data_IF_119379706941
#
_entry.id   IF_119379706941
#
_cell.length_a   1.000
_cell.length_b   1.000
_cell.length_c   1.000
_cell.angle_alpha   90.00
_cell.angle_beta   90.00
_cell.angle_gamma   90.00
#
_symmetry.space_group_name_H-M   'P 1'
#
loop_
_entity.id
_entity.type
_entity.pdbx_description
1 polymer ?
#
# COMPACT_ATOMS: atom_id res chain seq x y z
N UNK A 1 -28.58 -18.37 28.81
CA UNK A 1 -27.33 -18.21 28.45
C UNK A 1 -27.48 -16.39 27.32
N UNK A 2 -25.96 -16.30 27.15
CA UNK A 2 -26.11 -14.77 26.46
C UNK A 2 -25.85 -15.23 25.23
N UNK A 3 -26.32 -15.01 24.52
CA UNK A 3 -26.32 -15.17 23.27
C UNK A 3 -25.47 -14.28 22.77
N UNK A 4 -23.87 -14.76 22.01
CA UNK A 4 -22.94 -13.82 21.80
C UNK A 4 -23.51 -13.26 19.87
N UNK A 5 -23.90 -12.57 19.64
CA UNK A 5 -23.60 -12.08 18.45
C UNK A 5 -22.39 -12.21 17.90
N UNK A 6 -22.24 -12.87 17.30
CA UNK A 6 -20.99 -13.14 16.47
C UNK A 6 -20.98 -11.47 15.63
N UNK A 7 -20.39 -10.61 16.19
CA UNK A 7 -20.27 -9.67 15.56
C UNK A 7 -19.55 -9.80 13.98
N UNK A 8 -20.04 -9.61 13.02
CA UNK A 8 -19.40 -10.04 11.40
C UNK A 8 -18.09 -9.04 11.66
N UNK A 9 -16.94 -9.11 11.51
CA UNK A 9 -15.55 -8.60 11.59
C UNK A 9 -15.37 -7.21 10.74
N UNK A 10 -16.24 -6.58 11.14
CA UNK A 10 -16.95 -5.42 10.44
C UNK A 10 -15.78 -4.83 9.49
N UNK A 11 -14.09 -5.58 9.89
CA UNK A 11 -13.79 -4.31 8.65
C UNK A 11 -12.31 -5.57 9.18
N UNK A 12 -11.78 -6.53 7.82
CA UNK A 12 -10.84 -7.01 8.47
C UNK A 12 -9.56 -6.53 7.20
N UNK A 13 -8.32 -5.99 8.05
CA UNK A 13 -7.38 -5.09 7.51
C UNK A 13 -6.26 -6.25 7.48
N UNK A 14 -5.86 -6.52 6.04
CA UNK A 14 -4.94 -7.19 6.16
C UNK A 14 -3.07 -6.73 6.22
N UNK A 15 -2.66 -7.90 7.32
CA UNK A 15 -1.43 -8.04 7.35
C UNK A 15 -0.25 -8.28 6.41
N UNK A 16 0.86 -7.46 5.51
CA UNK A 16 1.72 -8.15 4.45
C UNK A 16 3.09 -8.11 5.67
N UNK A 17 4.02 -9.24 5.24
CA UNK A 17 5.22 -9.77 5.71
C UNK A 17 6.11 -9.85 4.80
N UNK A 18 5.90 -9.86 3.39
CA UNK A 18 6.79 -9.95 2.25
C UNK A 18 6.73 -9.17 1.54
N UNK A 19 8.20 -8.28 1.35
CA UNK A 19 8.71 -6.93 1.10
C UNK A 19 8.84 -7.13 -0.71
N UNK A 20 9.35 -8.49 -0.99
CA UNK A 20 9.97 -8.33 -2.49
C UNK A 20 8.87 -9.56 -3.63
N UNK A 21 7.72 -10.40 -2.98
CA UNK A 21 7.12 -10.93 -4.36
C UNK A 21 5.74 -10.69 -4.55
N UNK A 22 5.28 -10.67 -5.53
CA UNK A 22 3.80 -10.58 -5.83
C UNK A 22 3.27 -12.06 -5.36
N UNK A 23 3.94 -12.70 -5.32
CA UNK A 23 3.29 -14.25 -4.67
C UNK A 23 2.74 -14.31 -3.32
N UNK A 24 2.78 -13.56 -2.75
CA UNK A 24 2.62 -13.10 -1.40
C UNK A 24 0.34 -13.10 -1.78
N UNK A 25 0.04 -12.06 -2.87
CA UNK A 25 -1.22 -11.81 -3.36
C UNK A 25 -2.07 -13.42 -3.25
N UNK A 26 -1.19 -14.54 -4.18
CA UNK A 26 -1.46 -16.00 -4.14
C UNK A 26 -1.80 -16.68 -2.74
N UNK A 27 -0.48 -16.49 -1.92
CA UNK A 27 -1.06 -16.54 -0.45
C UNK A 27 -2.29 -16.50 0.39
N UNK A 28 -2.34 -15.56 0.48
CA UNK A 28 -3.27 -14.46 0.46
C UNK A 28 -4.68 -14.32 -0.33
N UNK A 29 -4.64 -15.84 -0.83
CA UNK A 29 -5.79 -15.65 -1.75
C UNK A 29 -6.97 -14.71 -1.25
N UNK A 30 -8.19 -14.28 -2.47
CA UNK A 30 -9.45 -14.21 -1.94
C UNK A 30 -9.77 -15.06 -1.28
N UNK A 31 -9.80 -15.83 -0.38
CA UNK A 31 -10.25 -17.46 0.26
C UNK A 31 -11.35 -16.43 0.69
N UNK A 32 -12.45 -17.64 0.62
CA UNK A 32 -14.04 -16.95 1.21
C UNK A 32 -13.95 -16.54 2.66
N UNK A 33 -15.06 -15.77 2.97
CA UNK A 33 -15.65 -14.87 3.92
C UNK A 33 -15.33 -15.76 5.73
N UNK A 34 -15.29 -16.87 5.48
CA UNK A 34 -15.12 -17.97 6.12
C UNK A 34 -13.53 -18.13 7.05
N UNK A 35 -12.33 -17.24 6.42
CA UNK A 35 -10.64 -17.69 6.53
C UNK A 35 -11.02 -16.96 8.19
N UNK A 36 -9.88 -17.55 9.26
CA UNK A 36 -9.54 -16.89 10.33
C UNK A 36 -8.35 -16.82 9.90
N UNK A 37 -8.33 -15.42 10.24
CA UNK A 37 -7.16 -14.23 10.14
C UNK A 37 -6.39 -14.84 11.57
N UNK A 38 -5.11 -14.45 11.45
CA UNK A 38 -4.54 -15.15 12.50
C UNK A 38 -4.69 -13.60 13.91
N UNK A 39 -4.29 -13.58 14.47
CA UNK A 39 -4.24 -11.86 15.24
C UNK A 39 -3.25 -11.30 14.72
N UNK A 40 -2.05 -11.43 14.45
CA UNK A 40 -1.19 -10.57 13.95
C UNK A 40 -1.62 -9.95 12.68
N UNK A 41 -2.58 -10.53 11.90
CA UNK A 41 -3.06 -10.11 10.52
C UNK A 41 -3.97 -8.98 10.32
N UNK A 42 -4.35 -8.71 11.60
CA UNK A 42 -5.70 -7.65 11.75
C UNK A 42 -4.73 -6.60 12.40
N UNK A 43 -4.78 -5.03 12.21
CA UNK A 43 -4.86 -4.13 12.56
C UNK A 43 -5.94 -3.75 14.08
N UNK A 44 -5.08 -3.98 15.14
CA UNK A 44 -5.73 -3.30 16.37
C UNK A 44 -6.43 -2.06 16.21
N UNK A 45 -7.50 -1.76 16.75
CA UNK A 45 -8.14 -0.37 16.79
C UNK A 45 -7.89 0.39 18.17
N UNK A 46 -7.07 -0.68 18.98
CA UNK A 46 -6.83 0.23 20.32
C UNK A 46 -5.69 0.45 20.55
N UNK A 47 -5.45 1.14 21.19
CA UNK A 47 -3.48 1.71 21.11
C UNK A 47 -3.10 0.79 22.51
N UNK A 48 -3.66 -0.13 23.03
CA UNK A 48 -2.98 -1.28 23.55
C UNK A 48 -3.14 -2.42 22.99
N UNK A 49 -3.97 -2.57 21.92
CA UNK A 49 -3.70 -3.66 20.87
C UNK A 49 -2.69 -3.51 19.92
N UNK A 50 -2.74 -2.00 19.53
CA UNK A 50 -1.62 -1.73 18.46
C UNK A 50 0.34 -1.51 19.28
N UNK A 51 0.27 -1.83 20.56
CA UNK A 51 1.27 -2.24 21.01
C UNK A 51 1.77 -3.68 21.49
N UNK A 52 1.05 -4.38 21.32
CA UNK A 52 1.20 -5.96 21.95
C UNK A 52 1.18 -6.12 19.77
N UNK A 53 0.73 -5.67 18.93
CA UNK A 53 1.07 -5.67 17.52
C UNK A 53 2.29 -5.62 16.96
N UNK A 54 2.39 -4.15 16.87
CA UNK A 54 3.99 -3.50 16.60
C UNK A 54 4.43 -3.01 17.54
N UNK A 55 5.92 -2.31 16.96
CA UNK A 55 6.47 -0.89 17.79
C UNK A 55 7.68 -0.57 16.53
N UNK A 56 7.68 0.55 17.15
CA UNK A 56 9.01 1.59 16.30
C UNK A 56 10.24 1.23 16.76
N UNK A 57 10.78 0.68 15.30
CA UNK A 57 12.56 -0.30 15.42
C UNK A 57 13.55 0.89 15.08
N UNK A 58 14.75 0.01 15.04
CA UNK A 58 15.99 0.61 13.76
C UNK A 58 15.55 0.42 12.70
N UNK A 59 15.91 0.42 11.78
CA UNK A 59 16.26 -0.19 10.18
C UNK A 59 17.49 -0.60 10.36
N UNK A 60 17.97 -1.82 10.54
CA UNK A 60 20.00 -1.85 10.55
C UNK A 60 20.01 -2.16 8.48
N UNK A 61 19.40 -2.56 7.59
CA UNK A 61 20.06 -2.30 6.64
C UNK A 61 20.06 -0.72 6.17
N UNK A 62 19.19 0.13 6.51
CA UNK A 62 19.47 1.55 6.05
C UNK A 62 20.21 2.48 6.61
N UNK A 63 20.99 3.22 5.53
CA UNK A 63 21.98 4.01 5.92
C UNK A 63 21.89 5.71 5.96
N UNK A 64 20.64 6.05 5.12
CA UNK A 64 20.09 7.38 5.58
C UNK A 64 19.92 7.17 6.47
N UNK A 65 19.95 7.81 7.66
CA UNK A 65 20.40 8.76 9.02
C UNK A 65 18.80 9.55 8.97
N UNK A 66 18.34 9.94 7.85
CA UNK A 66 16.31 10.44 7.88
C UNK A 66 15.86 9.26 7.78
N UNK A 67 16.46 7.69 7.41
CA UNK A 67 15.24 6.93 7.42
C UNK A 67 15.29 5.86 8.24
N UNK A 68 16.41 6.01 9.43
CA UNK A 68 16.51 4.65 9.66
C UNK A 68 15.60 4.03 10.86
N UNK A 69 14.69 4.20 10.89
CA UNK A 69 13.27 4.17 11.65
C UNK A 69 12.06 3.01 10.94
N UNK A 70 11.85 2.05 11.72
CA UNK A 70 10.10 1.04 10.87
C UNK A 70 9.70 1.12 11.55
N UNK A 71 8.50 0.66 11.59
CA UNK A 71 6.91 -0.26 11.99
C UNK A 71 7.72 -1.49 11.89
N UNK A 72 7.48 -2.21 13.03
CA UNK A 72 7.91 -3.74 13.19
C UNK A 72 6.56 -4.49 13.77
N UNK A 73 6.72 -5.40 13.09
CA UNK A 73 5.58 -6.65 13.69
C UNK A 73 6.66 -6.90 15.36
N UNK A 74 5.85 -6.75 16.28
CA UNK A 74 6.24 -7.20 17.57
C UNK A 74 6.56 -9.13 17.43
N UNK A 75 5.18 -9.50 17.10
CA UNK A 75 5.02 -11.33 17.29
C UNK A 75 4.67 -11.68 15.77
N UNK A 76 5.75 -11.34 14.75
CA UNK A 76 5.51 -11.88 13.60
C UNK A 76 5.89 -13.34 13.58
N UNK A 77 4.84 -13.95 12.32
CA UNK A 77 4.94 -15.68 12.89
C UNK A 77 6.32 -16.19 12.24
N UNK A 78 6.85 -17.09 12.72
CA UNK A 78 8.44 -17.56 11.79
C UNK A 78 8.14 -18.06 10.69
N UNK A 79 7.76 -17.41 9.88
CA UNK A 79 7.99 -18.35 8.28
C UNK A 79 8.60 -19.55 7.95
N UNK A 80 8.29 -20.06 7.69
CA UNK A 80 9.15 -21.42 6.93
C UNK A 80 10.34 -20.72 6.06
N UNK A 81 11.33 -21.21 6.18
CA UNK A 81 12.69 -21.05 5.50
C UNK A 81 12.91 -19.39 6.06
N UNK A 82 12.65 -18.59 6.99
CA UNK A 82 12.94 -17.17 7.29
C UNK A 82 14.30 -17.43 7.81
N UNK A 83 15.57 -16.55 8.36
CA UNK A 83 15.87 -16.64 9.15
C UNK A 83 15.84 -16.35 10.47
N UNK A 84 16.28 -16.60 11.74
CA UNK A 84 15.96 -15.80 12.98
C UNK A 84 16.52 -14.31 13.24
N UNK A 85 15.48 -13.81 13.66
CA UNK A 85 15.98 -12.70 13.93
C UNK A 85 15.79 -11.85 12.88
N UNK A 86 15.43 -11.86 11.41
CA UNK A 86 14.62 -11.78 10.33
C UNK A 86 13.57 -10.34 10.94
N UNK A 87 13.47 -9.44 10.66
CA UNK A 87 12.68 -8.28 11.25
C UNK A 87 11.57 -8.24 9.72
N UNK A 88 10.58 -7.57 10.32
CA UNK A 88 9.42 -7.75 9.66
C UNK A 88 8.36 -6.21 9.33
N UNK A 89 8.38 -5.66 8.58
CA UNK A 89 8.32 -4.10 8.52
C UNK A 89 6.40 -4.29 8.12
N UNK A 90 5.73 -3.74 9.11
CA UNK A 90 4.34 -3.47 9.02
C UNK A 90 3.79 -2.52 7.53
N UNK A 91 3.16 -3.54 6.81
CA UNK A 91 2.12 -2.93 6.13
C UNK A 91 0.95 -2.77 6.21
N UNK A 92 -0.14 -1.99 5.08
CA UNK A 92 -1.34 -2.40 5.75
C UNK A 92 -2.28 -3.07 4.18
N UNK A 93 -2.89 -3.76 3.81
CA UNK A 93 -3.67 -3.72 2.69
C UNK A 93 -4.81 -3.12 2.60
N UNK A 94 -4.91 -2.07 1.45
CA UNK A 94 -6.04 -1.51 1.19
C UNK A 94 -6.76 -1.50 -0.36
N UNK A 95 -7.76 -1.78 -0.59
CA UNK A 95 -8.30 -1.68 -1.38
C UNK A 95 -9.11 -0.48 -1.96
N UNK A 96 -9.30 0.26 -3.35
CA UNK A 96 -9.66 1.32 -3.57
C UNK A 96 -9.49 1.62 -5.22
N UNK A 97 -10.21 2.79 -5.53
CA UNK A 97 -10.19 2.85 -7.03
C UNK A 97 -8.92 3.93 -7.19
N UNK A 98 -8.25 4.29 -7.90
CA UNK A 98 -6.82 5.21 -8.59
C UNK A 98 -8.08 6.55 -9.18
N UNK A 99 -7.85 7.39 -7.94
CA UNK A 99 -8.26 8.69 -8.42
C UNK A 99 -7.23 9.42 -8.97
N UNK A 100 -6.12 9.37 -8.90
CA UNK A 100 -5.05 9.59 -9.31
C UNK A 100 -3.47 8.80 -9.15
N UNK A 101 -2.50 9.17 -10.32
CA UNK A 101 -1.29 8.33 -10.26
C UNK A 101 -0.19 9.00 -11.03
N UNK A 102 1.03 8.73 -10.39
CA UNK A 102 2.32 9.53 -11.37
C UNK A 102 3.59 8.00 -10.96
N UNK A 103 3.55 7.23 -11.90
CA UNK A 103 4.01 6.02 -12.18
C UNK A 103 5.35 6.21 -12.67
N UNK A 104 5.16 7.41 -13.14
CA UNK A 104 6.68 7.95 -13.94
C UNK A 104 7.99 7.32 -13.44
N UNK A 105 8.74 6.56 -14.26
CA UNK A 105 10.36 6.42 -13.68
C UNK A 105 11.01 6.98 -12.53
N UNK A 106 11.22 8.47 -12.66
CA UNK A 106 11.53 8.93 -12.18
C UNK A 106 10.94 10.58 -11.09
N UNK A 107 9.19 9.92 -11.00
CA UNK A 107 8.33 10.33 -10.64
C UNK A 107 7.83 11.59 -10.84
N UNK A 108 7.91 12.48 -9.76
CA UNK A 108 8.06 14.20 -9.99
C UNK A 108 9.30 15.48 -10.25
N UNK A 109 10.21 13.82 -10.59
CA UNK A 109 11.90 14.52 -10.63
C UNK A 109 11.83 15.62 -12.29
N UNK A 110 12.92 16.60 -12.07
CA UNK A 110 12.65 17.14 -13.22
C UNK A 110 14.29 17.90 -13.56
N UNK A 111 15.38 17.70 -14.37
CA UNK A 111 16.36 18.27 -14.37
C UNK A 111 16.12 19.82 -13.25
N UNK A 112 16.93 20.25 -12.53
CA UNK A 112 17.52 21.40 -11.43
C UNK A 112 16.65 21.20 -10.16
N UNK A 113 15.82 19.94 -10.07
CA UNK A 113 15.17 20.22 -8.59
C UNK A 113 15.63 18.65 -8.06
N UNK A 114 15.59 19.07 -6.30
CA UNK A 114 15.91 17.67 -5.76
C UNK A 114 15.62 16.53 -5.29
N UNK A 115 16.53 15.22 -6.40
CA UNK A 115 16.15 14.15 -6.06
C UNK A 115 15.50 13.82 -5.03
N UNK A 116 15.84 14.28 -3.99
CA UNK A 116 15.49 13.92 -2.74
C UNK A 116 14.10 13.94 -2.23
N UNK A 117 13.64 15.00 -2.76
CA UNK A 117 12.00 15.42 -3.16
C UNK A 117 11.22 14.53 -4.18
N UNK A 118 11.96 13.87 -4.62
CA UNK A 118 11.28 12.98 -6.15
C UNK A 118 10.09 11.99 -5.63
N UNK A 119 9.34 11.94 -5.92
CA UNK A 119 8.04 11.02 -5.58
C UNK A 119 6.85 10.13 -6.82
N UNK A 120 6.46 9.40 -6.96
CA UNK A 120 5.81 8.89 -7.45
C UNK A 120 4.63 8.63 -6.55
N UNK A 121 3.43 8.85 -6.58
CA UNK A 121 2.09 8.98 -5.55
C UNK A 121 1.03 8.65 -6.62
N UNK A 122 0.04 8.29 -5.69
CA UNK A 122 -1.33 7.34 -5.93
C UNK A 122 -2.32 8.47 -4.91
N UNK A 123 -3.61 8.40 -5.23
CA UNK A 123 -4.79 8.56 -4.65
C UNK A 123 -5.69 7.81 -4.81
N UNK A 124 -5.96 7.05 -3.93
CA UNK A 124 -7.06 6.15 -3.85
C UNK A 124 -8.18 6.93 -3.40
N UNK A 125 -9.37 6.35 -3.87
CA UNK A 125 -10.51 6.97 -2.92
C UNK A 125 -11.69 5.28 -3.19
N UNK A 126 -12.96 5.61 -2.17
CA UNK A 126 -13.71 4.32 -2.32
C UNK A 126 -14.83 4.46 -3.42
N UNK A 127 -14.61 5.11 -4.49
CA UNK A 127 -15.93 5.39 -5.48
C UNK A 127 -17.27 4.88 -4.88
N UNK A 128 -18.00 4.22 -5.47
CA UNK A 128 -19.09 4.29 -4.43
C UNK A 128 -19.02 2.72 -2.84
N UNK A 129 -18.39 2.74 -2.88
CA UNK A 129 -18.44 2.26 -1.42
C UNK A 129 -17.13 2.79 -0.38
N UNK A 130 -17.25 3.97 -0.26
CA UNK A 130 -17.36 4.93 0.85
C UNK A 130 -16.88 5.03 2.20
N UNK A 131 -17.87 4.11 3.06
CA UNK A 131 -17.94 3.53 4.46
C UNK A 131 -16.54 2.59 3.96
N UNK A 132 -16.36 1.60 3.30
CA UNK A 132 -15.65 0.76 3.34
C UNK A 132 -14.16 0.78 3.41
N UNK A 133 -14.37 2.11 2.56
CA UNK A 133 -13.08 2.87 1.79
C UNK A 133 -12.52 3.34 3.45
N UNK A 134 -13.60 4.40 4.38
CA UNK A 134 -13.21 5.06 5.44
C UNK A 134 -12.80 4.06 6.45
N UNK A 135 -12.82 2.52 6.68
CA UNK A 135 -12.20 1.81 7.47
C UNK A 135 -11.24 2.18 7.02
N UNK A 136 -10.48 1.59 5.98
CA UNK A 136 -8.95 1.66 5.54
C UNK A 136 -8.32 2.54 5.74
N UNK A 137 -8.67 3.76 5.88
CA UNK A 137 -8.47 5.27 5.89
C UNK A 137 -8.30 5.57 7.96
N UNK A 138 -8.94 4.90 8.31
CA UNK A 138 -9.14 4.99 9.84
C UNK A 138 -7.93 4.01 10.27
N UNK A 139 -8.00 2.69 9.90
CA UNK A 139 -6.91 2.00 10.02
C UNK A 139 -5.24 2.69 10.02
N UNK A 140 -5.02 3.14 8.66
CA UNK A 140 -4.08 3.61 8.33
C UNK A 140 -3.57 4.90 9.36
N UNK A 141 -4.81 6.09 9.65
CA UNK A 141 -4.23 6.94 10.50
C UNK A 141 -4.19 6.49 11.89
N UNK A 142 -5.16 5.94 12.53
CA UNK A 142 -4.33 5.01 13.82
C UNK A 142 -2.93 4.59 14.16
N UNK A 143 -2.81 3.96 12.98
CA UNK A 143 -1.28 3.52 13.01
C UNK A 143 -0.58 4.99 12.80
N UNK A 144 -0.41 5.60 12.10
CA UNK A 144 0.09 6.64 12.34
C UNK A 144 0.38 7.07 13.27
N UNK A 145 -0.86 7.61 14.20
CA UNK A 145 -1.15 8.00 15.34
C UNK A 145 -0.54 7.63 16.66
N UNK A 146 -0.34 5.58 16.36
CA UNK A 146 0.38 5.30 17.09
C UNK A 146 1.91 5.32 16.77
N UNK A 147 2.25 5.21 15.85
CA UNK A 147 3.64 5.76 15.52
C UNK A 147 4.11 7.17 15.69
N UNK A 148 3.45 8.16 15.95
CA UNK A 148 3.97 9.35 16.78
C UNK A 148 3.83 9.08 18.15
N UNK A 149 3.15 8.44 18.41
CA UNK A 149 3.32 8.27 19.98
C UNK A 149 4.40 7.67 20.35
N UNK A 150 4.21 5.94 19.88
CA UNK A 150 6.26 5.74 20.10
C UNK A 150 7.48 6.60 20.23
N UNK A 151 7.20 7.60 19.16
CA UNK A 151 8.10 8.63 19.01
C UNK A 151 8.07 10.12 19.80
N UNK A 152 7.14 9.80 20.54
CA UNK A 152 6.95 11.02 21.37
C UNK A 152 7.20 12.36 21.21
N UNK A 153 6.56 12.48 19.40
CA UNK A 153 6.19 13.62 18.50
C UNK A 153 4.87 13.96 18.05
N UNK A 154 4.46 15.25 18.77
CA UNK A 154 3.25 15.56 18.20
C UNK A 154 3.18 14.96 16.64
N UNK A 155 1.97 14.76 15.92
CA UNK A 155 1.48 14.74 14.95
C UNK A 155 1.28 15.91 13.76
N UNK A 156 1.77 15.88 13.14
CA UNK A 156 1.52 17.78 12.07
C UNK A 156 -0.37 17.95 11.94
N UNK A 157 -0.07 19.39 12.45
CA UNK A 157 -1.95 19.72 12.59
C UNK A 157 -2.06 20.19 11.44
N UNK A 158 -1.41 19.83 10.37
CA UNK A 158 -1.64 20.50 8.64
C UNK A 158 -2.43 18.80 7.86
N UNK A 159 -3.16 18.15 8.34
CA UNK A 159 -3.41 16.93 8.17
C UNK A 159 -4.80 16.88 7.56
N UNK A 160 -4.79 17.60 6.25
CA UNK A 160 -5.84 17.07 5.35
C UNK A 160 -7.42 16.41 5.69
N UNK A 161 -7.52 16.06 6.63
CA UNK A 161 -8.08 14.63 7.19
C UNK A 161 -9.49 14.55 6.72
N UNK A 162 -10.15 15.83 6.04
CA UNK A 162 -10.84 15.81 5.52
C UNK A 162 -11.16 15.38 3.73
N UNK A 163 -10.10 14.84 3.05
CA UNK A 163 -10.13 14.62 2.13
C UNK A 163 -10.74 12.90 1.79
N UNK A 164 -11.99 12.76 1.17
CA UNK A 164 -12.24 11.43 0.64
C UNK A 164 -11.17 10.20 0.47
N UNK A 165 -10.18 10.46 0.13
CA UNK A 165 -9.19 9.91 -0.54
C UNK A 165 -7.89 9.73 0.15
N UNK A 166 -7.07 8.99 0.40
CA UNK A 166 -5.42 8.57 0.33
C UNK A 166 -4.93 8.83 -0.38
N UNK A 167 -3.52 9.68 0.51
CA UNK A 167 -2.48 10.02 -0.34
C UNK A 167 -1.47 8.95 -0.17
N UNK A 168 -0.88 8.37 -1.03
CA UNK A 168 0.15 6.95 -0.59
C UNK A 168 1.72 7.82 -1.92
N UNK A 169 2.62 7.80 -1.22
CA UNK A 169 3.48 8.23 -1.82
C UNK A 169 4.95 7.46 -1.96
N UNK A 170 5.59 7.53 -2.24
CA UNK A 170 7.22 7.07 -2.64
C UNK A 170 7.96 8.01 -3.14
N UNK A 171 9.32 7.53 -2.55
CA UNK A 171 10.54 8.44 -3.14
C UNK A 171 10.97 7.42 -3.83
N UNK A 172 11.59 8.33 -5.49
CA UNK A 172 12.23 7.57 -6.04
C UNK A 172 13.69 6.90 -6.06
N UNK A 173 14.39 8.10 -5.83
CA UNK A 173 15.65 8.14 -5.74
C UNK A 173 15.91 7.95 -4.44
N UNK A 174 16.94 7.03 -4.28
CA UNK A 174 17.59 6.36 -3.17
C UNK A 174 18.93 7.20 -2.92
N UNK A 175 19.35 7.65 -1.80
CA UNK A 175 20.75 7.88 -1.67
C UNK A 175 22.14 6.95 -1.96
N UNK A 176 22.69 7.79 -2.53
CA UNK A 176 23.98 6.43 -2.81
C UNK A 176 24.94 6.62 -1.76
N UNK A 177 25.47 5.76 -0.89
CA UNK A 177 25.88 5.39 0.14
C UNK A 177 27.22 4.45 0.17
N UNK A 178 27.74 4.34 1.23
CA UNK A 178 28.77 2.76 0.70
C UNK A 178 28.72 1.51 0.61
N UNK A 179 27.29 1.07 1.01
CA UNK A 179 26.90 0.02 1.10
C UNK A 179 26.15 -0.01 0.17
N UNK A 180 24.97 0.50 -0.54
CA UNK A 180 24.32 0.54 -1.77
C UNK A 180 25.21 0.92 -3.15
N UNK A 181 25.99 1.80 -3.19
CA UNK A 181 27.22 2.38 -4.58
C UNK A 181 27.21 1.34 -5.64
N UNK A 182 26.92 -0.04 -5.11
CA UNK A 182 27.24 -1.06 -6.36
C UNK A 182 26.35 -1.82 -6.71
N UNK A 183 25.09 -1.54 -5.88
CA UNK A 183 23.86 -1.74 -6.52
C UNK A 183 23.44 -1.14 -7.81
N UNK A 184 23.14 -1.91 -8.87
CA UNK A 184 22.82 -1.67 -10.14
C UNK A 184 21.84 -0.50 -10.18
N UNK A 185 21.48 0.54 -11.23
CA UNK A 185 20.19 0.99 -10.99
C UNK A 185 19.02 0.37 -11.63
N UNK A 186 18.31 0.28 -11.14
CA UNK A 186 16.23 -0.23 -11.61
C UNK A 186 15.98 0.50 -12.98
N UNK A 187 16.73 1.58 -13.52
CA UNK A 187 16.23 2.20 -14.51
C UNK A 187 16.50 1.38 -15.76
N UNK A 188 15.87 1.45 -16.27
CA UNK A 188 15.90 0.80 -17.74
C UNK A 188 16.27 1.64 -18.91
N UNK A 189 17.01 2.01 -20.34
CA UNK A 189 16.84 2.51 -21.14
C UNK A 189 15.82 3.63 -21.58
N UNK A 190 14.84 2.58 -21.64
CA UNK A 190 13.14 3.16 -22.04
C UNK A 190 12.90 4.51 -20.99
N UNK A 191 13.39 4.34 -19.84
CA UNK A 191 12.89 5.21 -18.47
C UNK A 191 13.35 6.04 -18.49
N UNK A 192 14.73 6.77 -19.07
CA UNK A 192 15.39 7.54 -19.23
C UNK A 192 16.08 7.76 -20.19
N UNK A 193 15.18 8.01 -21.73
CA UNK A 193 15.74 8.06 -22.94
C UNK A 193 16.38 9.51 -23.17
N UNK A 194 16.93 10.28 -22.72
CA UNK A 194 17.43 11.48 -22.49
C UNK A 194 19.13 11.20 -21.79
N UNK A 195 19.29 9.88 -21.13
CA UNK A 195 20.04 10.09 -19.71
C UNK A 195 20.40 11.33 -18.50
N UNK A 196 19.18 11.92 -18.17
CA UNK A 196 19.03 12.66 -17.77
C UNK A 196 19.63 12.69 -15.90
N UNK A 197 19.49 11.18 -15.37
CA UNK A 197 20.02 10.67 -14.29
C UNK A 197 20.94 11.05 -14.24
N UNK A 198 21.91 10.28 -15.23
CA UNK A 198 23.14 10.34 -15.27
C UNK A 198 23.96 11.51 -14.49
N UNK A 199 23.58 12.57 -14.47
CA UNK A 199 24.44 14.06 -13.84
C UNK A 199 23.93 14.00 -12.49
N UNK A 200 22.93 12.89 -11.86
CA UNK A 200 22.48 12.27 -10.43
C UNK A 200 23.17 11.14 -9.44
N UNK A 201 23.30 10.67 -10.44
CA UNK A 201 23.85 8.83 -10.00
C UNK A 201 24.83 8.34 -9.50
N UNK A 202 25.70 9.72 -9.05
CA UNK A 202 26.76 9.58 -8.02
C UNK A 202 26.19 9.69 -6.80
N UNK A 203 25.14 10.53 -6.59
CA UNK A 203 24.96 10.96 -5.49
C UNK A 203 23.37 10.08 -4.88
N UNK A 204 22.36 10.35 -6.17
CA UNK A 204 20.84 9.01 -5.75
C UNK A 204 20.64 8.68 -7.24
N UNK A 205 19.97 7.23 -6.87
CA UNK A 205 20.14 6.23 -7.52
C UNK A 205 18.63 5.64 -7.49
N UNK A 206 17.43 5.16 -8.64
CA UNK A 206 16.46 4.63 -8.41
C UNK A 206 17.37 3.12 -7.93
N UNK A 207 17.38 2.90 -6.80
CA UNK A 207 17.43 1.09 -6.62
C UNK A 207 16.22 0.17 -6.71
N UNK A 208 15.15 0.29 -7.11
CA UNK A 208 13.68 0.02 -6.90
C UNK A 208 12.86 0.48 -8.06
N UNK A 209 12.19 -0.25 -8.62
CA UNK A 209 10.92 -0.02 -9.22
C UNK A 209 9.01 -0.39 -7.87
N UNK A 210 8.42 0.48 -8.23
CA UNK A 210 6.80 -0.60 -7.41
C UNK A 210 7.15 -1.44 -7.59
N UNK A 211 6.31 -2.64 -7.64
CA UNK A 211 6.06 -3.98 -8.06
C UNK A 211 4.94 -3.82 -7.82
N UNK A 212 4.19 -4.09 -9.28
CA UNK A 212 3.16 -4.19 -9.61
C UNK A 212 2.56 -5.46 -10.70
N UNK A 213 1.41 -6.25 -9.86
CA UNK A 213 0.66 -7.20 -10.57
C UNK A 213 -0.41 -7.13 -11.27
N UNK A 214 -1.10 -7.94 -11.76
CA UNK A 214 -2.30 -7.88 -12.49
C UNK A 214 -3.20 -9.01 -12.28
N UNK A 215 -4.36 -9.49 -11.90
CA UNK A 215 -4.80 -10.71 -11.77
C UNK A 215 -5.38 -10.93 -12.90
N UNK A 216 -5.39 -12.02 -12.91
CA UNK A 216 -5.99 -12.91 -14.54
C UNK A 216 -7.15 -13.70 -13.83
N UNK A 217 -7.82 -13.11 -14.41
CA UNK A 217 -9.83 -14.53 -14.01
C UNK A 217 -9.57 -15.92 -14.27
N UNK A 218 -9.83 -16.37 -13.74
CA UNK A 218 -9.40 -18.16 -13.75
C UNK A 218 -10.04 -18.78 -15.34
N UNK A 219 -10.60 -17.79 -16.31
CA UNK A 219 -10.90 -18.67 -17.29
C UNK A 219 -9.75 -18.61 -18.24
N UNK A 220 -8.72 -18.15 -17.93
CA UNK A 220 -7.00 -19.07 -18.32
C UNK A 220 -6.66 -20.17 -17.83
N UNK A 221 -7.75 -21.57 -18.91
CA UNK A 221 -7.28 -23.28 -18.22
C UNK A 221 -6.12 -23.52 -17.56
N UNK A 222 -4.72 -22.53 -16.77
CA UNK A 222 -3.79 -23.03 -16.19
C UNK A 222 -4.72 -22.81 -14.84
N UNK A 223 -5.60 -23.37 -14.01
CA UNK A 223 -5.57 -24.08 -12.69
C UNK A 223 -4.65 -23.48 -11.67
N UNK A 224 -4.40 -22.04 -11.27
CA UNK A 224 -4.05 -21.20 -10.17
C UNK A 224 -4.09 -19.48 -10.90
N UNK A 225 -5.16 -18.64 -9.74
CA UNK A 225 -5.43 -17.78 -10.47
C UNK A 225 -4.07 -16.67 -10.52
N UNK A 226 -3.72 -16.23 -11.54
CA UNK A 226 -2.17 -16.10 -12.00
C UNK A 226 -2.31 -14.18 -12.03
N UNK A 227 -0.85 -14.58 -10.87
CA UNK A 227 -0.47 -13.00 -10.84
C UNK A 227 -0.05 -12.70 -11.56
N UNK A 228 0.25 -11.71 -12.49
CA UNK A 228 0.95 -11.73 -13.71
C UNK A 228 2.32 -10.11 -13.08
N UNK A 229 3.08 -9.75 -13.27
CA UNK A 229 3.74 -8.56 -13.03
C UNK A 229 3.63 -8.21 -14.59
N UNK A 230 3.11 -6.71 -14.45
CA UNK A 230 2.96 -5.53 -15.20
C UNK A 230 3.73 -4.31 -15.13
N UNK A 231 3.92 -3.65 -16.24
CA UNK A 231 4.17 -2.62 -16.19
C UNK A 231 3.38 -1.43 -15.73
N UNK A 232 3.97 -0.06 -14.81
CA UNK A 232 3.15 1.01 -14.28
C UNK A 232 2.22 1.49 -15.32
N UNK A 233 2.48 1.97 -16.33
CA UNK A 233 1.79 2.19 -17.69
C UNK A 233 0.81 1.09 -17.78
N UNK A 234 0.11 -0.13 -17.45
CA UNK A 234 -1.04 -0.72 -16.83
C UNK A 234 -1.85 -0.10 -16.61
N UNK A 235 -1.78 0.81 -15.35
CA UNK A 235 -2.47 1.51 -14.32
C UNK A 235 -3.01 2.41 -14.91
N UNK A 236 -4.40 3.07 -14.89
CA UNK A 236 -5.04 4.30 -15.10
C UNK A 236 -6.23 4.64 -14.02
N UNK A 237 -6.03 5.45 -14.20
CA UNK A 237 -7.75 6.35 -13.61
C UNK A 237 -9.04 5.64 -13.41
N UNK A 238 -9.40 5.12 -12.81
CA UNK A 238 -10.94 4.69 -12.32
C UNK A 238 -10.28 3.02 -11.83
N UNK A 239 -9.22 2.95 -12.63
CA UNK A 239 -8.94 1.24 -11.73
C UNK A 239 -9.20 0.94 -10.56
N UNK A 240 -9.45 -0.50 -10.12
CA UNK A 240 -9.84 -0.98 -9.16
C UNK A 240 -8.82 -1.79 -8.52
N UNK A 241 -8.05 -1.34 -7.56
CA UNK A 241 -6.69 -2.03 -6.92
C UNK A 241 -6.80 -2.37 -5.35
N UNK A 242 -5.79 -3.21 -5.35
CA UNK A 242 -5.01 -3.66 -3.55
C UNK A 242 -3.58 -3.18 -3.40
N UNK A 243 -3.71 -2.13 -2.90
CA UNK A 243 -2.29 -2.21 -2.50
C UNK A 243 -1.48 -2.06 -1.06
N UNK A 244 -0.65 -2.92 -0.69
CA UNK A 244 0.59 -2.91 0.38
C UNK A 244 0.86 -1.40 0.80
N UNK A 245 0.75 -1.37 1.71
CA UNK A 245 0.90 0.36 1.89
C UNK A 245 1.80 0.59 3.68
N UNK A 246 3.07 0.82 3.37
CA UNK A 246 3.79 0.49 4.81
C UNK A 246 3.93 2.05 5.21
N UNK A 247 5.33 2.09 6.00
CA UNK A 247 4.81 3.34 7.12
C UNK A 247 6.54 3.95 6.48
N UNK A 248 7.00 5.20 6.31
CA UNK A 248 8.00 5.98 5.77
C UNK A 248 7.84 6.77 6.90
N UNK A 249 8.99 6.62 7.96
CA UNK A 249 9.24 7.17 8.98
C UNK A 249 10.72 7.96 8.88
N UNK A 250 10.77 9.19 8.59
CA UNK A 250 11.66 10.46 8.03
C UNK A 250 11.88 11.53 9.31
N UNK A 251 12.96 10.96 9.51
CA UNK A 251 13.73 12.34 10.60
C UNK A 251 14.63 12.98 9.93
N UNK A 252 14.66 14.59 9.92
CA UNK A 252 14.96 15.19 9.46
C UNK A 252 15.15 16.27 11.02
N UNK A 253 16.82 16.95 10.22
CA UNK A 253 16.88 17.96 11.51
C UNK A 253 16.82 18.90 11.13
N UNK A 254 16.33 20.43 11.83
CA UNK A 254 15.84 21.34 11.53
C UNK A 254 17.01 22.05 12.01
N UNK A 255 17.16 23.58 11.25
CA UNK A 255 18.36 24.67 11.20
C UNK A 255 19.05 24.68 12.62
N UNK A 256 17.86 24.62 14.04
CA UNK A 256 18.14 25.27 14.90
C UNK A 256 19.01 23.62 15.80
N UNK A 257 18.83 22.46 14.96
CA UNK A 257 19.16 21.32 15.42
C UNK A 257 17.99 20.52 16.02
N UNK A 258 16.63 20.85 16.08
CA UNK A 258 15.33 20.17 16.44
C UNK A 258 15.38 19.37 15.72
N UNK A 259 14.64 18.08 16.39
CA UNK A 259 14.26 16.49 15.23
C UNK A 259 12.66 16.82 14.33
N UNK A 260 12.47 17.06 13.35
CA UNK A 260 11.25 16.90 13.24
C UNK A 260 10.91 15.85 12.40
N UNK A 261 10.70 14.79 12.96
CA UNK A 261 9.77 13.40 12.62
C UNK A 261 8.34 13.70 11.68
N UNK A 262 8.40 13.15 10.48
CA UNK A 262 7.19 12.77 9.55
C UNK A 262 7.17 11.50 8.97
N UNK A 263 5.88 10.97 9.14
CA UNK A 263 5.58 9.31 8.54
C UNK A 263 4.20 9.52 7.60
N UNK A 264 4.78 8.94 6.40
CA UNK A 264 4.18 9.19 5.39
C UNK A 264 3.67 7.55 5.14
N UNK A 265 2.31 7.44 4.11
CA UNK A 265 2.01 5.63 3.64
C UNK A 265 2.48 5.77 2.74
N UNK A 266 3.23 4.61 2.60
CA UNK A 266 4.58 4.60 1.39
C UNK A 266 3.89 3.25 0.42
N UNK A 267 4.11 3.34 -0.30
CA UNK A 267 3.68 2.13 -1.50
C UNK A 267 4.56 1.36 -1.57
N UNK A 268 4.24 -0.19 -1.32
CA UNK A 268 5.10 -1.08 -1.54
C UNK A 268 4.74 -1.89 -2.50
N UNK A 269 3.72 -2.03 -3.16
CA UNK A 269 2.94 -2.73 -4.06
C UNK A 269 1.92 -2.76 -4.34
N UNK A 270 1.60 -2.66 -5.39
CA UNK A 270 0.84 -2.77 -6.01
C UNK A 270 -0.27 -4.11 -7.14
N UNK A 271 -1.40 -4.34 -6.86
CA UNK A 271 -2.47 -5.11 -7.69
C UNK A 271 -3.39 -4.71 -8.17
N UNK A 272 -3.61 -4.60 -9.27
CA UNK A 272 -4.37 -4.77 -10.59
C UNK A 272 -5.68 -5.53 -10.24
N UNK A 273 -6.58 -5.55 -9.84
CA UNK A 273 -7.85 -6.40 -9.66
C UNK A 273 -8.97 -6.37 -10.74
N UNK A 274 -9.17 -4.85 -10.96
CA UNK A 274 -10.06 -4.41 -12.42
C UNK A 274 -9.60 -3.36 -12.89
N UNK A 275 -9.88 -3.45 -14.89
CA UNK A 275 -9.58 -2.18 -14.67
C UNK A 275 -10.73 -1.27 -14.90
N UNK A 276 -10.62 -0.25 -15.14
CA UNK A 276 -11.74 0.84 -15.14
C UNK A 276 -12.99 0.42 -16.44
N UNK A 277 -12.46 0.24 -17.79
CA UNK A 277 -13.00 0.11 -18.66
C UNK A 277 -14.08 -1.20 -18.37
N UNK A 278 -13.97 -2.87 -17.73
CA UNK A 278 -14.38 -3.37 -17.35
C UNK A 278 -15.69 -3.31 -16.03
N UNK A 279 -14.95 -2.58 -15.13
CA UNK A 279 -16.07 -1.70 -14.04
C UNK A 279 -17.65 -1.56 -14.89
N UNK A 280 -16.96 -0.61 -15.66
CA UNK A 280 -18.49 0.29 -16.64
C UNK A 280 -19.52 -0.64 -17.56
N UNK A 281 -18.97 -1.37 -17.80
CA UNK A 281 -19.88 -2.73 -18.31
C UNK A 281 -21.01 -3.55 -17.88
N UNK A 282 -20.48 -4.03 -16.13
CA UNK A 282 -21.61 -4.43 -15.72
C UNK A 282 -22.81 -3.17 -14.69
N UNK A 283 -22.92 -1.96 -15.22
CA UNK A 283 -24.09 -0.87 -14.95
C UNK A 283 -25.04 -1.13 -16.59
N UNK A 284 -24.82 -2.25 -16.70
CA UNK A 284 -26.54 -2.44 -17.75
C UNK A 284 -27.32 -2.32 -16.97
N UNK A 285 -28.34 -0.85 -16.22
CA UNK A 285 -29.48 -1.01 -15.98
C UNK A 285 -30.32 -2.35 -15.78
N UNK A 286 -30.24 -3.03 -14.53
CA UNK A 286 -31.22 -4.50 -14.61
C UNK A 286 -32.29 -4.35 -15.57
N UNK A 287 -32.46 -4.35 -16.26
CA UNK A 287 -34.18 -4.77 -17.21
C UNK A 287 -34.80 -4.48 -16.47
N UNK A 288 -35.52 -3.47 -16.00
CA UNK A 288 -36.99 -3.74 -14.97
C UNK A 288 -37.84 -5.15 -14.86
N UNK A 289 -37.85 -5.70 -13.89
CA UNK A 289 -38.12 -6.82 -14.10
C UNK A 289 -39.51 -6.97 -14.26
N UNK A 290 -40.05 -6.89 -15.59
CA UNK A 290 -41.81 -6.55 -16.08
C UNK A 290 -41.84 -7.62 -15.09
N UNK A 291 -43.02 -7.44 -14.22
CA UNK A 291 -43.78 -8.43 -13.43
C UNK A 291 -44.93 -8.31 -14.52
N UNK A 292 -44.92 -9.83 -15.02
CA UNK A 292 -46.34 -10.15 -15.68
C UNK A 292 -46.69 -10.80 -14.72
N UNK A 293 -47.99 -9.73 -14.47
CA UNK A 293 -49.46 -10.16 -14.00
C UNK A 293 -49.66 -11.43 -14.79
N UNK A 294 -50.27 -12.92 -13.20
CA UNK A 294 -50.61 -13.89 -13.79
C UNK A 294 -52.23 -12.92 -14.06
N UNK A 295 -53.00 -13.08 -15.23
CA UNK A 295 -54.43 -12.80 -15.28
C UNK A 295 -54.97 -13.47 -14.06
N UNK A 296 -55.48 -12.97 -13.37
CA UNK A 296 -56.55 -13.09 -12.56
C UNK A 296 -57.76 -13.29 -13.67
N UNK A 297 -58.12 -14.86 -13.94
CA UNK A 297 -59.09 -15.28 -14.43
C UNK A 297 -60.53 -15.43 -13.11
N UNK A 298 -61.53 -14.50 -12.92
CA UNK A 298 -62.25 -15.11 -11.89
C UNK A 298 -63.58 -15.39 -12.87
N UNK A 299 -63.56 -16.51 -12.76
CA UNK A 299 -64.95 -17.61 -13.50
C UNK A 299 -66.03 -17.03 -11.76
#
# INVERSE_FOLDING_TARGET
MPTSSVETPDHLWLVSMYPENLRFFHALGLKDTETVYDPYQVVPRTGAGQKDWAYVGRNPGEHDMTRGLLLLYKHAPVLPNTPSGTIHPVGIRVQGFIERVNMKPMGTWTPGKSAASALQFWILNGGDHGDVFAGYKAAAQDTLAYIYKCLDVAPPTDNDHDSESMFIARRVFTKVTGSNKFLPDALERGDDPMGLCKSIEREWRVLSKCSIGMYLPDDYEQSDSAIVPCDGMALSEGDFVDVCVGFDIVNRRGRKGETNIQVHLKLEHVLLLAAAQDISKDEDPLEPISVQNPGLMFF
#
